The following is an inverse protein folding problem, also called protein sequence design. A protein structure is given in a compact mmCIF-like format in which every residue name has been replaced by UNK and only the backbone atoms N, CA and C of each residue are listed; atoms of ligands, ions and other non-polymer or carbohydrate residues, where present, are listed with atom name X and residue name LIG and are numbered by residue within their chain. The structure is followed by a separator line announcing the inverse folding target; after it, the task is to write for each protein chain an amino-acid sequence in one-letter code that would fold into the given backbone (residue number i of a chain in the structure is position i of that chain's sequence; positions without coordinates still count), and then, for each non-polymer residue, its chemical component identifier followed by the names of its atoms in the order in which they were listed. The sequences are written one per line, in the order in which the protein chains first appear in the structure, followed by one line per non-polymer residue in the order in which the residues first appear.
data_IF_853580313949
#
_entry.id   IF_853580313949
#
_cell.length_a   1.000
_cell.length_b   1.000
_cell.length_c   1.000
_cell.angle_alpha   90.00
_cell.angle_beta   90.00
_cell.angle_gamma   90.00
#
_symmetry.space_group_name_H-M   'P 1'
#
loop_
_entity.id
_entity.type
_entity.pdbx_description
1 polymer ?
#
# COMPACT_ATOMS: atom_id res chain seq x y z
N UNK A 1 12.85 -26.66 16.26
CA UNK A 1 12.91 -25.59 15.34
C UNK A 1 11.33 -25.71 14.58
N UNK A 2 10.36 -24.72 14.38
CA UNK A 2 10.79 -23.19 13.74
C UNK A 2 9.42 -22.67 14.55
N UNK A 3 9.69 -21.80 15.59
CA UNK A 3 8.57 -21.20 16.27
C UNK A 3 8.66 -19.60 15.61
N UNK A 4 8.24 -19.08 14.60
CA UNK A 4 7.81 -17.60 14.16
C UNK A 4 8.09 -16.60 14.96
N UNK A 5 9.38 -15.99 14.54
CA UNK A 5 9.90 -14.80 14.59
C UNK A 5 8.60 -13.75 14.05
N UNK A 6 7.66 -13.75 14.11
CA UNK A 6 6.94 -12.79 13.26
C UNK A 6 7.19 -11.29 14.11
N UNK A 7 7.84 -10.29 13.64
CA UNK A 7 9.05 -9.21 14.10
C UNK A 7 7.55 -8.48 14.51
N UNK A 8 6.61 -8.37 15.23
CA UNK A 8 5.77 -7.57 15.64
C UNK A 8 6.65 -6.37 16.22
N UNK A 9 7.49 -5.23 15.29
CA UNK A 9 7.99 -4.58 16.13
C UNK A 9 8.07 -3.33 15.18
N UNK A 10 7.30 -3.15 14.07
CA UNK A 10 6.99 -1.69 13.33
C UNK A 10 5.81 -1.05 13.15
N UNK A 11 5.03 -0.67 14.54
CA UNK A 11 4.14 0.05 14.54
C UNK A 11 4.71 1.60 14.68
N UNK A 12 5.01 1.75 13.89
CA UNK A 12 5.40 3.21 13.23
C UNK A 12 5.36 3.60 12.03
N UNK A 13 3.87 4.36 12.52
CA UNK A 13 3.39 4.70 10.57
C UNK A 13 3.02 4.35 9.72
N UNK A 14 3.46 2.72 9.74
CA UNK A 14 3.08 2.14 8.52
C UNK A 14 1.94 1.67 8.08
N UNK A 15 1.43 1.73 6.57
CA UNK A 15 -0.14 1.73 6.27
C UNK A 15 -0.52 0.41 6.40
N UNK A 16 -1.84 -0.26 6.18
CA UNK A 16 -2.60 -1.49 6.71
C UNK A 16 -1.69 -2.41 5.93
N UNK A 17 -1.18 -3.55 6.84
CA UNK A 17 -0.14 -4.66 5.86
C UNK A 17 -0.80 -5.47 5.78
N UNK A 18 -0.62 -6.75 4.89
CA UNK A 18 -1.21 -7.48 4.53
C UNK A 18 -1.71 -8.89 5.35
N UNK A 19 -1.40 -9.14 6.75
CA UNK A 19 -1.21 -9.50 7.68
C UNK A 19 -2.84 -8.62 8.72
N UNK A 20 -2.56 -7.60 8.84
CA UNK A 20 -3.62 -6.57 9.03
C UNK A 20 -5.19 -6.43 8.54
N UNK A 21 -4.47 -6.52 7.07
CA UNK A 21 -5.98 -6.39 6.26
C UNK A 21 -6.95 -7.90 6.67
N UNK A 22 -5.91 -8.98 6.67
CA UNK A 22 -6.95 -10.34 7.19
C UNK A 22 -7.39 -10.28 8.48
N UNK A 23 -6.51 -9.58 9.66
CA UNK A 23 -7.22 -9.37 10.55
C UNK A 23 -8.64 -8.57 10.23
N UNK A 24 -8.50 -7.40 9.83
CA UNK A 24 -9.44 -6.41 9.63
C UNK A 24 -10.74 -6.89 8.84
N UNK A 25 -10.83 -7.79 7.64
CA UNK A 25 -11.26 -8.67 6.92
C UNK A 25 -12.43 -9.35 8.13
N UNK A 26 -11.66 -10.28 8.86
CA UNK A 26 -11.70 -11.25 9.80
C UNK A 26 -13.16 -10.40 10.87
N UNK A 27 -12.67 -9.56 11.26
CA UNK A 27 -13.05 -8.59 12.74
C UNK A 27 -14.50 -7.94 12.21
N UNK A 28 -14.08 -7.46 10.95
CA UNK A 28 -15.27 -6.15 10.16
C UNK A 28 -16.51 -6.96 9.21
N UNK A 29 -16.20 -8.48 8.73
CA UNK A 29 -16.72 -9.20 7.38
C UNK A 29 -16.53 -8.51 6.32
N UNK A 30 -15.72 -7.91 6.63
CA UNK A 30 -14.67 -7.36 4.52
C UNK A 30 -13.81 -8.37 4.31
N UNK A 31 -13.43 -7.86 3.22
CA UNK A 31 -12.18 -8.22 2.32
C UNK A 31 -10.78 -8.21 2.66
N UNK A 32 -10.09 -8.92 2.76
CA UNK A 32 -8.66 -8.24 2.80
C UNK A 32 -8.21 -7.45 1.80
N UNK A 33 -8.65 -7.51 0.15
CA UNK A 33 -8.56 -6.16 -0.90
C UNK A 33 -9.19 -4.87 -0.68
N UNK A 34 -10.02 -5.33 0.21
CA UNK A 34 -10.79 -3.54 0.53
C UNK A 34 -9.87 -3.18 1.26
N UNK A 35 -9.31 -3.24 2.13
CA UNK A 35 -8.08 -2.62 3.25
C UNK A 35 -6.72 -2.30 2.41
N UNK A 36 -6.40 -3.47 1.65
CA UNK A 36 -5.00 -3.15 0.60
C UNK A 36 -5.40 -2.41 -0.36
N UNK A 37 -6.69 -2.15 -0.58
CA UNK A 37 -6.99 -1.27 -1.75
C UNK A 37 -6.92 0.51 -1.60
N UNK A 38 -7.43 0.23 -0.22
CA UNK A 38 -8.06 1.63 0.32
C UNK A 38 -6.30 2.12 1.09
N UNK A 39 -5.26 1.49 1.38
CA UNK A 39 -3.67 1.75 1.23
C UNK A 39 -3.38 2.22 0.09
N UNK A 40 -3.29 1.57 -0.85
CA UNK A 40 -2.65 1.79 -2.12
C UNK A 40 -3.70 3.06 -2.56
N UNK A 41 -4.41 3.29 -2.81
CA UNK A 41 -5.14 4.68 -2.90
C UNK A 41 -4.64 6.22 -2.03
N UNK A 42 -4.07 5.86 -0.66
CA UNK A 42 -4.18 6.34 0.04
C UNK A 42 -2.40 7.25 -0.35
N UNK A 43 -1.89 6.08 0.14
CA UNK A 43 -0.35 6.19 -0.69
C UNK A 43 0.01 6.89 -2.26
N UNK A 44 -0.75 6.17 -3.32
CA UNK A 44 -1.03 7.29 -4.19
C UNK A 44 -1.02 8.31 -4.32
N UNK A 45 -2.54 8.65 -3.54
CA UNK A 45 -2.81 10.43 -3.48
C UNK A 45 -1.64 11.40 -2.73
N UNK A 46 -1.44 10.86 -1.68
CA UNK A 46 -0.26 11.46 -1.10
C UNK A 46 1.17 11.37 -1.62
N UNK A 47 1.56 10.23 -2.25
CA UNK A 47 2.29 10.92 -3.36
C UNK A 47 2.34 11.87 -4.55
N UNK A 48 1.32 11.75 -5.20
CA UNK A 48 0.19 12.61 -6.45
C UNK A 48 0.57 14.06 -5.79
N UNK A 49 -0.15 14.25 -4.35
CA UNK A 49 0.34 15.74 -4.16
C UNK A 49 1.92 16.55 -3.52
N UNK A 50 2.45 15.21 -2.69
CA UNK A 50 3.96 15.81 -2.62
C UNK A 50 4.63 15.78 -3.89
N UNK A 51 4.73 14.84 -4.66
CA UNK A 51 5.46 14.53 -5.98
C UNK A 51 5.30 14.40 -7.24
N UNK A 52 3.88 14.46 -7.47
CA UNK A 52 3.16 14.49 -8.97
C UNK A 52 3.67 15.42 -9.61
N UNK A 53 3.71 16.32 -9.80
CA UNK A 53 4.43 17.51 -10.45
C UNK A 53 5.95 17.21 -10.85
N UNK A 54 6.09 17.01 -10.36
CA UNK A 54 7.97 16.79 -10.69
C UNK A 54 7.92 15.27 -10.93
N UNK A 55 7.36 14.85 -11.15
CA UNK A 55 7.78 12.89 -11.21
C UNK A 55 7.13 13.43 -12.92
N UNK A 56 5.90 14.07 -13.31
CA UNK A 56 5.47 14.63 -14.64
C UNK A 56 6.53 15.37 -15.41
N UNK A 57 7.08 16.08 -14.74
CA UNK A 57 8.17 16.49 -15.69
C UNK A 57 9.69 15.75 -15.81
N UNK A 58 9.98 14.60 -14.81
CA UNK A 58 10.93 13.64 -15.12
C UNK A 58 10.92 12.38 -16.03
N UNK A 59 9.37 12.08 -16.52
CA UNK A 59 9.48 11.27 -16.81
C UNK A 59 8.67 11.23 -18.16
N UNK A 60 9.14 11.00 -19.55
CA UNK A 60 8.91 10.96 -20.56
C UNK A 60 7.97 9.11 -20.67
N UNK A 61 6.48 9.60 -21.59
CA UNK A 61 5.91 8.30 -21.49
C UNK A 61 6.94 7.50 -22.27
N UNK A 62 6.64 6.07 -22.41
CA UNK A 62 7.19 4.92 -23.62
C UNK A 62 5.95 5.34 -24.45
N UNK A 63 5.92 6.42 -25.30
CA UNK A 63 5.00 5.81 -27.54
C UNK A 63 5.84 4.70 -27.83
N UNK A 64 4.94 3.47 -27.51
CA UNK A 64 5.08 2.24 -28.41
C UNK A 64 4.52 2.16 -29.61
N UNK A 65 5.35 2.56 -30.96
CA UNK A 65 4.20 2.56 -32.13
C UNK A 65 3.79 1.48 -32.38
N UNK A 66 2.82 1.35 -32.88
CA UNK A 66 2.08 0.11 -33.55
C UNK A 66 2.30 -0.03 -34.96
#
# INVERSE_FOLDING_TARGET
MNRHASTNGELQRRGVSADMALRLAICLETTPEFWLNLQTTYDLRKAQVERGAAIREQVEPIHHCA
#
